data_IF_360558703219
#
_entry.id   IF_360558703219
#
_cell.length_a   1.000
_cell.length_b   1.000
_cell.length_c   1.000
_cell.angle_alpha   90.00
_cell.angle_beta   90.00
_cell.angle_gamma   90.00
#
_symmetry.space_group_name_H-M   'P 1'
#
loop_
_entity.id
_entity.type
_entity.pdbx_description
1 polymer ?
#
# COMPACT_ATOMS: atom_id res chain seq x y z
N UNK A 1 -36.92 -44.06 3.42
CA UNK A 1 -36.48 -43.06 4.44
C UNK A 1 -35.60 -42.42 3.73
N UNK A 2 -35.56 -41.29 3.52
CA UNK A 2 -34.43 -40.54 3.24
C UNK A 2 -33.36 -39.86 3.61
N UNK A 3 -32.39 -40.48 4.06
CA UNK A 3 -31.56 -39.49 5.28
C UNK A 3 -30.94 -38.07 4.58
N UNK A 4 -31.30 -37.74 4.97
CA UNK A 4 -30.92 -36.01 4.27
C UNK A 4 -29.32 -35.86 5.60
N UNK A 5 -28.47 -35.59 4.09
CA UNK A 5 -26.85 -35.18 4.82
C UNK A 5 -27.41 -34.10 5.12
N UNK A 6 -26.99 -33.68 6.34
CA UNK A 6 -27.23 -31.71 6.77
C UNK A 6 -26.18 -31.27 6.16
N UNK A 7 -26.96 -30.46 5.16
CA UNK A 7 -25.60 -29.50 4.26
C UNK A 7 -25.81 -28.00 4.92
N UNK A 8 -25.04 -28.35 5.87
CA UNK A 8 -24.93 -27.27 6.91
C UNK A 8 -23.74 -27.34 6.97
N UNK A 9 -21.93 -27.80 6.65
CA UNK A 9 -20.80 -27.61 7.26
C UNK A 9 -19.85 -26.52 6.01
N UNK A 10 -20.70 -25.78 5.70
CA UNK A 10 -19.90 -25.08 4.39
C UNK A 10 -19.70 -23.60 4.57
N UNK A 11 -19.86 -23.18 5.69
CA UNK A 11 -20.66 -21.88 6.02
C UNK A 11 -19.21 -21.08 7.17
N UNK A 12 -17.76 -21.46 7.44
CA UNK A 12 -17.08 -20.89 8.04
C UNK A 12 -15.64 -20.96 7.23
N UNK A 13 -15.27 -20.27 6.11
CA UNK A 13 -14.04 -20.17 5.69
C UNK A 13 -14.09 -18.59 5.08
N UNK A 14 -15.18 -17.69 5.38
CA UNK A 14 -14.58 -16.49 5.16
C UNK A 14 -14.35 -15.24 6.63
N UNK A 15 -13.12 -15.64 7.31
CA UNK A 15 -12.34 -14.69 7.89
C UNK A 15 -11.49 -13.92 6.91
N UNK A 16 -11.91 -13.37 5.79
CA UNK A 16 -11.10 -12.34 5.10
C UNK A 16 -10.12 -11.95 6.23
N UNK A 17 -9.08 -12.21 6.46
CA UNK A 17 -7.75 -11.54 7.06
C UNK A 17 -7.81 -10.69 6.55
N UNK A 18 -8.37 -9.44 7.15
CA UNK A 18 -7.76 -7.69 7.28
C UNK A 18 -7.04 -8.14 7.80
N UNK A 19 -5.83 -7.97 7.30
CA UNK A 19 -4.03 -8.00 7.40
C UNK A 19 -3.91 -6.60 7.45
N UNK A 20 -4.24 -6.45 9.17
CA UNK A 20 -3.85 -5.16 9.47
C UNK A 20 -2.46 -4.97 9.46
N UNK A 21 -1.22 -4.49 8.34
CA UNK A 21 -0.13 -4.20 7.72
C UNK A 21 0.21 -3.22 8.87
N UNK A 22 0.54 -3.11 10.61
CA UNK A 22 0.78 -2.55 10.79
C UNK A 22 2.17 -1.89 10.31
N UNK A 23 2.16 -0.39 10.05
CA UNK A 23 2.94 1.13 9.43
C UNK A 23 2.74 0.64 8.38
N UNK A 24 1.38 1.00 7.60
CA UNK A 24 1.07 1.45 6.27
C UNK A 24 1.24 3.28 6.69
N UNK A 25 2.34 3.71 5.80
CA UNK A 25 3.04 4.98 5.48
C UNK A 25 3.03 5.67 4.56
N UNK A 26 1.83 6.75 3.92
CA UNK A 26 1.86 7.20 2.41
C UNK A 26 2.11 8.60 2.81
N UNK A 27 2.38 9.32 1.61
CA UNK A 27 2.92 10.94 2.11
C UNK A 27 2.15 11.01 0.61
N UNK A 28 1.39 12.26 0.18
CA UNK A 28 0.94 12.87 -0.81
C UNK A 28 2.11 14.08 -1.20
N UNK A 29 2.31 14.13 -2.96
CA UNK A 29 3.42 14.93 -2.92
C UNK A 29 3.04 15.13 -4.81
N UNK A 30 1.85 15.72 -4.84
CA UNK A 30 1.34 16.18 -6.05
C UNK A 30 1.99 16.77 -6.76
N UNK A 31 2.30 16.19 -8.09
CA UNK A 31 3.52 16.84 -9.30
C UNK A 31 4.84 17.10 -9.03
N UNK A 32 5.11 16.36 -7.97
CA UNK A 32 6.63 16.30 -7.27
C UNK A 32 7.25 16.02 -8.21
N UNK A 33 8.64 16.64 -8.72
CA UNK A 33 9.83 16.02 -9.12
C UNK A 33 10.31 14.82 -8.42
N UNK A 34 11.05 13.84 -9.28
CA UNK A 34 11.62 12.87 -8.60
C UNK A 34 12.82 12.96 -7.43
N UNK A 35 13.33 13.87 -7.49
CA UNK A 35 14.04 14.63 -6.19
C UNK A 35 13.27 15.49 -4.93
N UNK A 36 12.45 16.01 -5.35
CA UNK A 36 11.40 16.23 -3.99
C UNK A 36 10.66 14.90 -3.60
N UNK A 37 10.41 13.79 -4.19
CA UNK A 37 9.20 12.96 -3.92
C UNK A 37 10.69 11.96 -2.62
N UNK A 38 11.80 11.74 -3.10
CA UNK A 38 12.78 11.41 -2.81
C UNK A 38 13.01 12.01 -1.30
N UNK A 39 13.18 13.42 -1.28
CA UNK A 39 13.49 14.15 -0.32
C UNK A 39 12.62 13.79 0.97
N UNK A 40 11.20 13.80 0.53
CA UNK A 40 10.11 13.90 1.25
C UNK A 40 9.96 12.29 2.45
N UNK A 41 10.30 11.07 0.92
CA UNK A 41 10.53 9.68 1.75
C UNK A 41 11.77 9.65 2.37
N UNK A 42 13.00 10.47 2.34
CA UNK A 42 14.28 10.33 3.13
C UNK A 42 13.62 10.94 4.75
N UNK A 43 13.06 12.14 4.49
CA UNK A 43 12.60 12.87 5.88
C UNK A 43 11.68 11.73 6.61
N UNK A 44 10.57 11.11 5.91
CA UNK A 44 9.57 10.16 6.44
C UNK A 44 10.55 9.13 7.18
N UNK A 45 11.44 8.36 6.75
CA UNK A 45 11.87 7.28 7.03
C UNK A 45 12.91 7.44 7.92
N UNK A 46 13.52 8.67 7.95
CA UNK A 46 14.61 9.47 9.18
C UNK A 46 13.99 9.07 10.40
N UNK A 47 12.42 9.67 10.24
CA UNK A 47 11.42 9.47 11.68
C UNK A 47 10.74 8.28 12.26
N UNK A 48 11.09 7.28 11.39
CA UNK A 48 10.08 5.95 11.92
C UNK A 48 10.90 5.02 11.68
N UNK A 49 11.06 3.92 12.24
CA UNK A 49 10.96 2.45 11.83
C UNK A 49 10.72 1.79 10.65
N UNK A 50 9.94 2.38 9.97
CA UNK A 50 9.44 1.75 9.29
C UNK A 50 10.10 1.46 7.59
N UNK A 51 10.01 0.41 7.38
CA UNK A 51 10.64 -0.35 5.75
C UNK A 51 10.32 0.40 5.23
N UNK A 52 9.22 0.58 4.39
CA UNK A 52 9.21 1.41 3.35
C UNK A 52 7.72 2.08 3.61
N UNK A 53 7.73 3.40 2.71
CA UNK A 53 6.88 4.17 2.54
C UNK A 53 6.52 4.21 1.59
N UNK A 54 5.18 5.06 0.87
CA UNK A 54 4.33 5.24 -0.45
C UNK A 54 4.08 6.63 -0.70
N UNK A 55 4.93 7.34 -1.69
CA UNK A 55 4.47 8.87 -1.94
C UNK A 55 3.80 8.55 -3.83
N UNK A 56 2.52 9.23 -3.30
CA UNK A 56 1.27 9.16 -3.77
C UNK A 56 1.34 10.51 -4.92
N UNK A 57 0.97 10.56 -6.09
CA UNK A 57 1.07 11.63 -6.44
C UNK A 57 -0.36 11.59 -7.25
N UNK A 58 -1.71 12.22 -6.85
CA UNK A 58 -2.36 12.39 -7.73
C UNK A 58 -2.77 13.32 -8.94
N UNK A 59 -2.38 13.93 -9.30
CA UNK A 59 -1.66 14.55 -10.69
C UNK A 59 -1.50 13.85 -11.81
N UNK A 60 -0.97 13.01 -11.81
CA UNK A 60 0.01 12.36 -12.96
C UNK A 60 -0.66 10.80 -12.12
N UNK A 61 -1.71 10.58 -11.19
CA UNK A 61 -2.01 8.87 -11.12
C UNK A 61 -0.65 7.90 -10.35
N UNK A 62 -0.34 8.22 -10.28
CA UNK A 62 0.86 7.42 -9.40
C UNK A 62 1.18 7.38 -8.11
N UNK A 63 1.79 5.96 -7.71
CA UNK A 63 2.64 5.70 -6.70
C UNK A 63 3.85 5.35 -6.71
N UNK A 64 4.96 5.30 -5.86
CA UNK A 64 6.21 4.99 -5.66
C UNK A 64 6.30 4.54 -4.38
N UNK A 65 6.78 3.71 -4.17
CA UNK A 65 7.46 2.69 -3.47
C UNK A 65 8.49 2.98 -2.88
N UNK A 66 9.34 3.87 -1.43
CA UNK A 66 10.79 3.79 -1.22
C UNK A 66 11.07 3.21 0.23
N UNK A 67 11.72 2.73 0.18
CA UNK A 67 12.58 1.73 0.85
C UNK A 67 13.50 2.68 1.79
N UNK A 68 14.38 2.32 3.16
CA UNK A 68 15.70 2.32 3.32
C UNK A 68 16.07 1.34 3.76
N UNK A 69 17.73 1.29 3.31
CA UNK A 69 18.40 0.37 3.67
C UNK A 69 20.27 0.72 3.84
N UNK A 70 20.35 0.62 5.26
CA UNK A 70 21.02 1.27 5.73
C UNK A 70 20.92 2.46 6.13
N UNK A 71 21.80 3.74 5.55
CA UNK A 71 21.50 4.70 5.60
C UNK A 71 20.95 5.59 3.96
N UNK A 72 20.89 4.53 3.28
CA UNK A 72 20.33 5.04 1.58
C UNK A 72 18.96 4.86 1.67
N UNK A 73 18.12 5.60 0.84
CA UNK A 73 16.55 5.59 0.80
C UNK A 73 16.83 5.59 -1.02
N UNK A 74 15.88 4.42 -1.51
CA UNK A 74 15.94 3.84 -2.87
C UNK A 74 14.26 3.71 -2.80
N UNK A 75 13.82 3.75 -4.30
CA UNK A 75 12.79 2.98 -4.72
C UNK A 75 12.94 1.96 -5.08
N UNK A 76 11.74 1.20 -4.61
CA UNK A 76 11.95 -0.35 -4.75
C UNK A 76 10.41 -0.71 -5.33
N UNK A 77 10.54 -1.97 -6.13
CA UNK A 77 8.85 -2.72 -6.74
C UNK A 77 7.93 -3.01 -6.02
N UNK A 78 6.62 -2.20 -5.91
CA UNK A 78 5.57 -2.36 -5.50
C UNK A 78 4.95 -3.55 -5.48
N UNK A 79 4.73 -4.62 -4.45
CA UNK A 79 3.48 -5.79 -4.91
C UNK A 79 2.08 -4.89 -5.44
N UNK A 80 1.31 -5.95 -6.43
CA UNK A 80 0.18 -5.30 -6.30
C UNK A 80 -0.75 -5.55 -5.22
N UNK A 81 -0.30 -6.28 -4.44
CA UNK A 81 -1.23 -6.13 -2.93
C UNK A 81 -1.00 -4.99 -2.10
N UNK A 82 -0.24 -4.16 -2.28
CA UNK A 82 0.53 -2.97 -1.68
C UNK A 82 -0.06 -1.58 -2.48
N UNK A 83 -0.49 -2.06 -3.51
CA UNK A 83 -0.87 -1.20 -4.72
C UNK A 83 -2.48 -0.85 -4.53
N UNK A 84 -2.88 -1.73 -4.52
CA UNK A 84 -4.64 -2.30 -3.90
C UNK A 84 -4.51 -1.28 -2.42
N UNK A 85 -3.78 -1.82 -1.59
CA UNK A 85 -3.56 -0.87 -0.59
C UNK A 85 -3.69 0.22 -0.61
N UNK A 86 -2.61 1.26 -1.16
CA UNK A 86 -2.72 2.23 -1.66
C UNK A 86 -3.78 2.95 -1.94
N UNK A 87 -4.68 2.30 -3.22
CA UNK A 87 -5.86 1.99 -3.87
C UNK A 87 -6.79 2.48 -2.54
N UNK A 88 -6.97 1.65 -1.74
CA UNK A 88 -7.88 1.35 -0.82
C UNK A 88 -8.18 2.76 -0.07
N UNK A 89 -6.31 2.56 0.59
CA UNK A 89 -6.64 3.80 1.91
C UNK A 89 -7.20 5.31 1.33
N UNK A 90 -7.04 5.42 -0.09
CA UNK A 90 -7.00 6.62 -0.76
C UNK A 90 -8.93 6.69 -1.75
N UNK A 91 -9.61 5.63 -1.58
CA UNK A 91 -10.76 5.11 -2.11
C UNK A 91 -11.65 6.31 -1.90
N UNK A 92 -11.88 6.79 -1.05
CA UNK A 92 -12.47 8.12 -0.86
C UNK A 92 -12.08 9.73 -2.26
N UNK A 93 -10.77 9.61 -2.70
CA UNK A 93 -10.32 10.21 -3.98
C UNK A 93 -11.04 9.60 -5.35
N UNK A 94 -11.33 8.71 -5.68
CA UNK A 94 -12.32 7.96 -6.55
C UNK A 94 -10.89 7.81 -7.73
N UNK A 95 -10.07 7.95 -7.64
CA UNK A 95 -8.56 7.85 -8.59
C UNK A 95 -8.40 6.51 -8.29
N UNK A 96 -7.74 5.81 -9.51
CA UNK A 96 -6.52 4.25 -9.32
C UNK A 96 -5.39 5.27 -10.14
N UNK A 97 -4.38 4.67 -8.65
CA UNK A 97 -3.10 5.06 -8.56
C UNK A 97 -2.03 4.07 -9.15
N UNK A 98 -1.41 4.07 -10.29
CA UNK A 98 -0.21 3.22 -10.59
C UNK A 98 0.87 3.23 -9.86
N UNK A 99 1.35 1.89 -9.52
CA UNK A 99 3.07 1.73 -9.71
C UNK A 99 3.92 2.00 -10.32
N UNK A 100 4.64 2.66 -9.85
CA UNK A 100 5.71 3.34 -10.73
C UNK A 100 7.23 2.89 -9.46
N UNK A 101 7.89 2.79 -10.53
CA UNK A 101 9.81 2.45 -9.64
C UNK A 101 10.39 3.54 -10.13
#
# INVERSE_FOLDING_TARGET
MNKMFPTALLLLSSTISGATFANFTAIECNDCSATAAQQQATKALANQETKSIYVVDFVNYNVKKFKQDGDAVSTTTMTLSENLQVNNHYAHRKVNLRSID
#
